data_IF_185205695677
#
_entry.id   IF_185205695677
#
_cell.length_a   1.000
_cell.length_b   1.000
_cell.length_c   1.000
_cell.angle_alpha   90.00
_cell.angle_beta   90.00
_cell.angle_gamma   90.00
#
_symmetry.space_group_name_H-M   'P 1'
#
loop_
_entity.id
_entity.type
_entity.pdbx_description
1 polymer ?
#
# COMPACT_ATOMS: atom_id res chain seq x y z
N UNK A 1 -40.13 20.14 -5.23
CA UNK A 1 -38.92 20.34 -6.30
C UNK A 1 -37.95 19.52 -5.03
N UNK A 2 -37.76 18.07 -5.70
CA UNK A 2 -36.49 18.38 -4.29
C UNK A 2 -35.05 17.94 -5.55
N UNK A 3 -34.04 18.67 -4.68
CA UNK A 3 -33.36 18.76 -5.43
C UNK A 3 -32.42 17.52 -4.95
N UNK A 4 -32.03 16.41 -5.64
CA UNK A 4 -31.44 14.60 -4.22
C UNK A 4 -30.04 15.25 -5.01
N UNK A 5 -29.40 15.47 -4.29
CA UNK A 5 -28.08 15.77 -3.50
C UNK A 5 -26.60 14.42 -4.36
N UNK A 6 -26.82 14.49 -5.62
CA UNK A 6 -25.58 13.33 -6.55
C UNK A 6 -24.67 13.16 -6.12
N UNK A 7 -23.88 13.77 -5.17
CA UNK A 7 -22.80 13.94 -4.78
C UNK A 7 -22.26 12.54 -3.97
N UNK A 8 -23.39 11.78 -2.72
CA UNK A 8 -22.66 10.61 -2.42
C UNK A 8 -22.72 9.31 -3.02
N UNK A 9 -23.20 9.45 -4.37
CA UNK A 9 -22.95 8.02 -5.55
C UNK A 9 -21.82 8.69 -6.05
N UNK A 10 -21.41 9.37 -6.51
CA UNK A 10 -19.91 9.81 -6.98
C UNK A 10 -18.29 9.21 -6.29
N UNK A 11 -18.46 9.63 -5.10
CA UNK A 11 -17.68 8.86 -3.85
C UNK A 11 -17.71 7.49 -3.58
N UNK A 12 -18.51 6.84 -3.42
CA UNK A 12 -18.51 5.69 -3.12
C UNK A 12 -18.62 4.92 -4.62
N UNK A 13 -18.86 5.20 -5.82
CA UNK A 13 -18.34 4.59 -7.32
C UNK A 13 -17.09 4.69 -7.57
N UNK A 14 -16.24 5.92 -6.95
CA UNK A 14 -15.05 6.35 -7.23
C UNK A 14 -14.23 5.25 -6.14
N UNK A 15 -14.83 4.47 -5.06
CA UNK A 15 -14.28 3.86 -3.74
C UNK A 15 -14.42 2.68 -4.28
N UNK A 16 -15.48 2.04 -5.17
CA UNK A 16 -15.57 1.21 -5.78
C UNK A 16 -15.07 0.58 -6.87
N UNK A 17 -14.85 1.46 -7.69
CA UNK A 17 -13.67 1.38 -8.95
C UNK A 17 -12.43 1.48 -8.80
N UNK A 18 -11.91 2.05 -7.53
CA UNK A 18 -10.73 1.75 -6.86
C UNK A 18 -10.32 0.62 -6.68
N UNK A 19 -11.48 0.05 -6.15
CA UNK A 19 -11.41 -1.44 -4.96
C UNK A 19 -11.02 -2.27 -6.49
N UNK A 20 -12.06 -2.47 -7.53
CA UNK A 20 -12.08 -3.55 -8.05
C UNK A 20 -11.04 -3.19 -8.85
N UNK A 21 -10.60 -2.29 -9.60
CA UNK A 21 -8.78 -1.55 -10.19
C UNK A 21 -8.17 -2.59 -9.60
N UNK A 22 -7.90 -2.70 -7.87
CA UNK A 22 -6.43 -3.11 -7.52
C UNK A 22 -7.09 -4.69 -6.57
N UNK A 23 -8.33 -4.94 -7.18
CA UNK A 23 -8.91 -6.42 -7.66
C UNK A 23 -7.99 -7.09 -8.56
N UNK A 24 -8.09 -6.37 -9.55
CA UNK A 24 -7.55 -6.93 -11.45
C UNK A 24 -6.16 -7.08 -10.95
N UNK A 25 -5.55 -5.74 -10.72
CA UNK A 25 -4.35 -5.64 -10.36
C UNK A 25 -3.45 -7.06 -9.70
N UNK A 26 -4.02 -7.16 -8.64
CA UNK A 26 -3.83 -8.61 -7.57
C UNK A 26 -3.97 -9.74 -8.53
N UNK A 27 -5.12 -9.76 -9.03
CA UNK A 27 -5.19 -11.14 -10.59
C UNK A 27 -4.07 -11.06 -11.42
N UNK A 28 -3.73 -10.17 -12.09
CA UNK A 28 -2.45 -9.96 -12.95
C UNK A 28 -1.33 -10.46 -12.21
N UNK A 29 -1.15 -10.02 -10.47
CA UNK A 29 0.09 -10.24 -9.82
C UNK A 29 0.54 -11.56 -10.11
N UNK A 30 -1.00 -12.48 -9.84
CA UNK A 30 -0.99 -13.90 -9.69
C UNK A 30 -0.50 -14.57 -10.43
N UNK A 31 -1.12 -14.08 -11.68
CA UNK A 31 -1.00 -14.95 -13.29
C UNK A 31 0.56 -14.84 -13.64
N UNK A 32 1.23 -13.56 -13.02
CA UNK A 32 2.45 -13.30 -14.02
C UNK A 32 3.47 -14.77 -13.29
N UNK A 33 3.30 -14.91 -12.44
CA UNK A 33 4.30 -16.08 -11.02
C UNK A 33 3.67 -17.25 -11.25
N UNK A 34 3.58 -18.03 -12.12
CA UNK A 34 3.05 -19.60 -11.81
C UNK A 34 4.39 -20.80 -11.11
N UNK A 35 5.04 -20.41 -11.35
CA UNK A 35 5.59 -21.24 -10.97
C UNK A 35 6.56 -20.71 -10.07
N UNK A 36 6.80 -19.40 -9.88
CA UNK A 36 7.73 -18.47 -9.00
C UNK A 36 6.56 -17.41 -8.11
N UNK A 37 5.69 -17.72 -7.44
CA UNK A 37 5.02 -16.93 -6.96
C UNK A 37 5.61 -15.48 -6.48
N UNK A 38 5.36 -14.44 -7.25
CA UNK A 38 5.42 -12.67 -6.42
C UNK A 38 4.76 -12.90 -5.11
N UNK A 39 5.25 -12.79 -4.04
CA UNK A 39 5.18 -12.55 -2.71
C UNK A 39 6.13 -11.20 -2.04
N UNK A 40 6.99 -10.85 -2.60
CA UNK A 40 7.62 -9.51 -2.08
C UNK A 40 7.83 -8.64 -3.30
N UNK A 41 6.52 -7.27 -3.08
CA UNK A 41 6.61 -6.43 -4.00
C UNK A 41 6.96 -4.55 -3.46
N UNK A 42 7.64 -4.39 -3.94
CA UNK A 42 7.97 -3.04 -3.97
C UNK A 42 7.25 -1.73 -5.50
N UNK A 43 6.98 -1.19 -4.45
CA UNK A 43 6.32 0.04 -5.24
C UNK A 43 6.64 1.00 -5.27
N UNK A 44 7.15 2.01 -6.18
CA UNK A 44 7.72 3.12 -6.67
C UNK A 44 6.98 3.73 -7.59
N UNK A 45 7.49 5.35 -7.36
CA UNK A 45 6.68 5.90 -8.72
C UNK A 45 8.58 6.39 -9.40
N UNK A 46 7.66 7.11 -10.88
CA UNK A 46 8.86 7.80 -11.71
C UNK A 46 9.16 9.79 -10.90
N UNK A 47 8.40 10.06 -10.58
CA UNK A 47 8.35 11.32 -9.44
C UNK A 47 7.60 11.41 -8.33
N UNK A 48 7.82 12.19 -7.68
CA UNK A 48 6.40 12.60 -6.46
C UNK A 48 5.07 12.59 -6.90
N UNK A 49 4.24 12.41 -6.27
CA UNK A 49 2.78 13.11 -6.55
C UNK A 49 2.16 11.68 -7.45
N UNK A 50 2.60 10.78 -8.18
CA UNK A 50 2.04 10.01 -8.79
C UNK A 50 1.06 9.11 -8.01
N UNK A 51 0.62 8.70 -6.96
CA UNK A 51 -0.39 8.20 -6.04
C UNK A 51 0.38 6.63 -5.40
N UNK A 52 1.79 6.25 -5.84
CA UNK A 52 2.42 5.20 -5.24
C UNK A 52 1.76 4.67 -4.00
N UNK A 53 2.02 5.31 -2.45
CA UNK A 53 1.20 5.19 -1.53
C UNK A 53 -0.19 4.73 -1.77
N UNK A 54 -0.98 5.66 -2.51
CA UNK A 54 -2.62 5.21 -2.68
C UNK A 54 -2.42 3.74 -3.31
N UNK A 55 -1.64 3.54 -4.47
CA UNK A 55 -2.05 2.22 -5.06
C UNK A 55 -1.51 0.96 -4.33
N UNK A 56 -0.02 1.16 -3.39
CA UNK A 56 0.08 0.34 -2.24
C UNK A 56 -0.75 -0.20 -1.01
N UNK A 57 -1.44 0.58 -0.74
CA UNK A 57 -2.28 0.70 0.22
C UNK A 57 -3.94 -0.19 -0.12
N UNK A 58 -4.53 0.44 -1.46
CA UNK A 58 -5.68 -0.55 -1.90
C UNK A 58 -5.08 -1.76 -2.70
N UNK A 59 -4.13 -1.79 -2.90
CA UNK A 59 -3.28 -3.71 -3.39
C UNK A 59 -3.13 -4.02 -2.06
N UNK A 60 -2.71 -3.53 -0.98
CA UNK A 60 -2.87 -4.41 0.23
C UNK A 60 -4.03 -4.66 1.09
N UNK A 61 -5.31 -3.70 0.91
CA UNK A 61 -6.53 -4.32 0.91
C UNK A 61 -7.40 -5.17 0.10
N UNK A 62 -6.89 -4.97 -1.58
CA UNK A 62 -7.78 -5.97 -1.72
C UNK A 62 -6.96 -7.65 -1.78
N UNK A 63 -5.46 -7.94 -1.38
CA UNK A 63 -4.80 -8.92 -0.55
C UNK A 63 -5.31 -9.32 0.19
N UNK A 64 -5.68 -8.30 1.51
CA UNK A 64 -6.71 -9.04 2.74
C UNK A 64 -7.82 -9.60 2.38
N UNK A 65 -8.85 -8.54 1.84
CA UNK A 65 -9.97 -9.25 1.29
C UNK A 65 -9.83 -10.21 0.21
N UNK A 66 -9.03 -10.41 -0.07
CA UNK A 66 -8.95 -12.17 -0.51
C UNK A 66 -8.89 -12.99 0.30
N UNK A 67 -8.40 -12.81 0.95
CA UNK A 67 -8.34 -13.64 2.80
C UNK A 67 -6.98 -14.05 2.96
N UNK A 68 -6.23 -13.47 2.26
CA UNK A 68 -4.46 -13.56 2.66
C UNK A 68 -3.99 -12.57 3.46
N UNK A 69 -3.15 -13.10 3.94
CA UNK A 69 -2.68 -12.23 4.76
C UNK A 69 -1.19 -11.45 4.25
N UNK A 70 -1.55 -9.75 4.47
CA UNK A 70 -0.59 -8.69 3.59
C UNK A 70 -0.16 -8.27 4.69
N UNK A 71 1.48 -7.96 4.83
CA UNK A 71 2.11 -6.76 5.90
C UNK A 71 2.63 -5.89 4.83
N UNK A 72 2.35 -4.67 4.78
CA UNK A 72 2.50 -3.40 4.45
C UNK A 72 3.66 -2.72 4.81
N UNK A 73 4.76 -2.70 4.50
CA UNK A 73 5.89 -1.61 5.37
C UNK A 73 6.16 -0.53 4.49
N UNK A 74 6.43 0.75 5.07
CA UNK A 74 6.84 2.15 5.06
C UNK A 74 8.31 1.92 4.67
N UNK A 75 8.59 2.02 3.46
CA UNK A 75 10.34 1.66 3.17
C UNK A 75 10.40 3.53 2.18
N UNK A 76 9.84 4.73 2.98
CA UNK A 76 9.67 5.73 2.23
C UNK A 76 10.16 6.71 3.27
N UNK A 77 11.33 6.31 3.54
CA UNK A 77 12.08 6.62 5.30
C UNK A 77 12.61 8.03 5.02
N UNK A 78 12.31 8.90 4.12
CA UNK A 78 12.44 10.06 3.51
C UNK A 78 11.01 10.86 3.65
N UNK A 79 10.31 10.75 3.56
CA UNK A 79 8.83 11.40 3.47
C UNK A 79 7.51 9.93 4.25
N UNK A 80 7.91 9.70 5.35
CA UNK A 80 6.73 8.88 5.58
C UNK A 80 5.55 9.50 5.66
N UNK A 81 4.70 8.95 5.21
CA UNK A 81 2.71 9.15 4.63
C UNK A 81 2.25 7.76 5.37
N UNK A 82 2.20 7.05 5.30
CA UNK A 82 1.62 5.50 5.18
C UNK A 82 0.60 5.57 6.76
N UNK A 83 1.27 5.71 7.75
CA UNK A 83 0.88 5.61 8.97
C UNK A 83 -0.60 6.24 9.17
N UNK A 84 -0.55 7.80 8.94
CA UNK A 84 -1.48 8.39 8.87
C UNK A 84 -2.68 8.26 7.49
N UNK A 85 -2.06 7.76 6.93
CA UNK A 85 -2.86 7.36 5.54
C UNK A 85 -3.97 6.37 5.80
N UNK A 86 -3.05 5.31 7.28
CA UNK A 86 -4.11 3.74 7.57
C UNK A 86 -4.49 4.50 9.13
N UNK A 87 -4.55 5.67 9.76
CA UNK A 87 -4.63 5.79 10.93
C UNK A 87 -4.38 4.71 12.16
N UNK A 88 -3.04 4.29 12.04
CA UNK A 88 -2.64 3.42 12.69
C UNK A 88 -1.09 3.90 12.42
N UNK A 89 -0.44 3.47 13.87
CA UNK A 89 0.95 3.91 14.28
C UNK A 89 1.57 3.05 15.45
N UNK A 90 3.09 2.36 14.12
CA UNK A 90 3.85 1.57 15.55
C UNK A 90 4.82 2.39 16.20
N UNK A 91 5.21 1.37 17.47
CA UNK A 91 5.51 2.08 18.32
C UNK A 91 7.09 1.92 18.00
N UNK A 92 7.21 0.48 17.40
CA UNK A 92 8.83 0.28 16.42
C UNK A 92 8.59 0.40 14.75
N UNK A 93 9.35 0.60 14.59
CA UNK A 93 9.84 0.99 12.87
C UNK A 93 10.47 -0.17 12.32
N UNK A 94 10.36 0.08 11.01
CA UNK A 94 11.24 -1.27 9.97
C UNK A 94 13.08 -1.12 10.90
N UNK A 95 13.55 -0.05 10.96
CA UNK A 95 14.99 -0.08 11.54
C UNK A 95 14.94 -0.82 12.66
N UNK A 96 13.96 -0.84 13.71
CA UNK A 96 14.23 -1.27 15.42
C UNK A 96 14.54 -3.24 14.77
N UNK A 97 13.61 -3.20 13.75
CA UNK A 97 13.29 -5.10 13.49
C UNK A 97 14.91 -5.28 12.61
N UNK A 98 15.18 -4.50 11.85
CA UNK A 98 16.25 -4.41 10.72
C UNK A 98 17.56 -4.39 11.83
N UNK A 99 17.38 -4.13 12.80
CA UNK A 99 18.89 -3.73 14.03
C UNK A 99 18.85 -4.72 15.11
N UNK A 100 17.54 -5.71 14.87
CA UNK A 100 17.63 -6.78 15.68
C UNK A 100 17.19 -6.12 17.40
N UNK A 101 17.01 -4.94 17.08
CA UNK A 101 15.86 -4.29 18.85
C UNK A 101 14.94 -5.00 18.78
N UNK A 102 14.10 -5.44 18.39
CA UNK A 102 12.46 -5.93 18.68
C UNK A 102 12.21 -6.46 17.32
N UNK A 103 11.83 -7.35 17.54
CA UNK A 103 10.87 -8.63 16.65
C UNK A 103 10.15 -8.33 16.06
N UNK A 104 10.44 -9.08 14.74
CA UNK A 104 9.18 -8.69 13.58
C UNK A 104 7.90 -9.02 14.33
N UNK A 105 7.13 -9.68 15.38
CA UNK A 105 6.07 -9.84 15.42
C UNK A 105 5.71 -8.49 16.77
N UNK A 106 6.56 -8.14 17.41
CA UNK A 106 6.34 -7.04 18.48
C UNK A 106 6.64 -5.98 17.82
N UNK A 107 6.72 -5.56 16.40
CA UNK A 107 6.74 -4.18 15.83
C UNK A 107 5.81 -3.95 14.62
N UNK A 108 5.16 -5.76 14.47
CA UNK A 108 3.99 -5.13 13.73
C UNK A 108 2.69 -4.63 13.94
N UNK A 109 1.75 -3.64 13.52
CA UNK A 109 0.41 -3.70 14.05
C UNK A 109 -0.23 -4.23 13.13
N UNK A 110 -1.33 -4.40 13.69
CA UNK A 110 -2.85 -4.79 12.92
C UNK A 110 -3.65 -2.99 12.43
N UNK A 111 -4.17 -3.41 11.43
CA UNK A 111 -4.43 -2.93 10.37
C UNK A 111 -6.48 -2.76 11.61
N UNK A 112 -7.32 -2.03 10.61
CA UNK A 112 -8.80 -2.23 10.93
C UNK A 112 -9.52 -3.39 10.05
N UNK A 113 -8.38 -3.59 8.96
CA UNK A 113 -8.97 -4.50 8.26
C UNK A 113 -8.47 -6.40 8.34
N UNK A 114 -9.03 -7.16 8.91
CA UNK A 114 -8.51 -8.16 8.90
C UNK A 114 -7.46 -9.12 7.71
N UNK A 115 -6.09 -9.86 8.24
CA UNK A 115 -5.16 -9.81 7.76
C UNK A 115 -4.41 -8.96 6.59
N UNK A 116 -4.90 -7.51 7.08
CA UNK A 116 -3.83 -6.66 6.95
C UNK A 116 -2.90 -5.66 7.93
N UNK A 117 -1.91 -6.02 7.71
CA UNK A 117 -0.79 -5.79 8.66
C UNK A 117 -0.31 -4.66 8.18
N UNK A 118 0.89 -3.79 8.90
CA UNK A 118 1.76 -2.34 8.87
C UNK A 118 2.86 -3.07 9.25
N UNK A 119 4.16 -2.62 9.00
CA UNK A 119 5.24 -2.33 9.43
C UNK A 119 5.43 -0.63 9.58
N UNK A 120 5.74 0.43 10.19
CA UNK A 120 5.74 1.51 9.95
C UNK A 120 7.61 1.48 9.92
N UNK A 121 7.62 2.88 9.78
CA UNK A 121 9.18 3.54 10.27
C UNK A 121 9.38 4.29 10.92
N UNK A 122 10.43 4.63 11.72
CA UNK A 122 10.90 5.66 12.68
C UNK A 122 11.43 6.76 11.84
N UNK A 123 10.94 8.05 12.83
CA UNK A 123 11.64 9.21 11.91
C UNK A 123 13.05 9.69 11.49
N UNK A 124 13.45 10.61 10.57
CA UNK A 124 14.64 10.57 10.62
C UNK A 124 15.99 9.52 10.39
N UNK A 125 15.50 8.38 9.93
CA UNK A 125 16.88 7.28 9.46
C UNK A 125 17.92 7.98 8.96
N UNK A 126 18.76 7.66 9.14
CA UNK A 126 20.52 8.63 8.39
C UNK A 126 20.73 6.86 7.54
N UNK A 127 21.11 7.78 6.25
CA UNK A 127 21.30 6.99 5.09
C UNK A 127 20.17 6.08 4.49
N UNK A 128 18.99 6.17 4.40
CA UNK A 128 18.24 5.46 3.98
C UNK A 128 18.57 4.22 3.02
N UNK A 129 19.16 4.64 1.74
CA UNK A 129 19.75 3.67 0.59
C UNK A 129 20.77 2.63 1.29
N UNK A 130 21.64 2.82 2.46
CA UNK A 130 22.58 2.24 3.05
C UNK A 130 21.65 1.24 3.63
N UNK A 131 20.57 1.63 4.68
CA UNK A 131 20.08 0.49 5.73
C UNK A 131 19.13 -0.39 4.46
N UNK A 132 18.52 0.30 3.83
CA UNK A 132 17.28 -0.85 2.42
C UNK A 132 18.48 -1.83 1.71
N UNK A 133 19.60 -1.42 1.39
CA UNK A 133 20.69 -1.91 0.91
C UNK A 133 21.74 -3.29 1.60
N UNK A 134 21.20 -3.17 2.85
CA UNK A 134 22.05 -4.12 4.07
C UNK A 134 21.55 -5.69 3.75
N UNK A 135 22.63 -6.15 4.29
CA UNK A 135 22.27 -7.96 4.36
C UNK A 135 20.95 -8.09 5.61
N UNK A 136 20.98 -7.17 6.45
CA UNK A 136 20.40 -7.00 7.84
C UNK A 136 18.50 -7.06 6.93
N UNK A 137 18.17 -5.86 6.02
CA UNK A 137 16.91 -6.04 5.02
C UNK A 137 16.72 -7.15 4.42
N UNK A 138 17.92 -7.73 3.97
CA UNK A 138 17.57 -8.72 3.22
C UNK A 138 17.37 -10.06 3.95
N UNK A 139 17.22 -10.16 5.06
CA UNK A 139 16.86 -11.03 6.63
C UNK A 139 15.65 -10.83 6.53
N UNK A 140 15.35 -9.55 7.04
CA UNK A 140 13.82 -8.88 7.20
C UNK A 140 12.99 -9.09 6.21
N UNK A 141 13.17 -9.63 4.39
CA UNK A 141 12.58 -9.80 3.38
C UNK A 141 12.04 -11.08 3.51
N UNK A 142 13.41 -11.62 3.74
CA UNK A 142 13.22 -13.17 4.15
C UNK A 142 11.83 -13.89 4.93
N UNK A 143 12.18 -13.47 6.59
CA UNK A 143 11.32 -13.50 7.49
C UNK A 143 10.14 -13.03 7.23
N UNK A 144 9.60 -11.87 7.17
CA UNK A 144 8.26 -11.19 6.31
C UNK A 144 8.02 -12.35 5.55
N UNK A 145 8.55 -12.79 4.60
CA UNK A 145 7.75 -13.24 3.39
C UNK A 145 7.90 -14.91 3.68
N UNK A 146 8.13 -15.51 5.18
CA UNK A 146 7.68 -16.39 5.72
C UNK A 146 6.56 -16.52 6.45
N UNK A 147 6.27 -15.10 6.67
CA UNK A 147 5.43 -14.99 7.79
C UNK A 147 3.86 -14.21 7.14
N UNK A 148 4.00 -14.13 6.16
CA UNK A 148 2.85 -13.35 5.40
C UNK A 148 2.73 -13.89 4.13
N UNK A 149 1.42 -14.12 3.51
CA UNK A 149 1.06 -14.36 2.09
C UNK A 149 1.81 -13.34 1.22
N UNK A 150 1.79 -12.38 0.77
CA UNK A 150 2.60 -11.02 0.65
C UNK A 150 3.46 -9.95 1.65
N UNK A 151 4.11 -9.32 0.90
CA UNK A 151 4.85 -8.27 1.69
C UNK A 151 5.16 -7.24 0.38
N UNK A 152 4.41 -6.09 0.82
CA UNK A 152 4.18 -4.58 0.38
C UNK A 152 5.02 -3.74 0.63
N UNK A 153 5.71 -3.22 -0.02
CA UNK A 153 7.04 -2.00 0.36
C UNK A 153 6.69 -0.89 -0.33
N UNK A 154 6.30 0.07 0.32
CA UNK A 154 6.08 1.63 -0.32
C UNK A 154 7.27 2.47 -0.48
N UNK A 155 7.89 3.13 -1.36
CA UNK A 155 9.27 3.25 -1.88
C UNK A 155 9.27 4.45 -2.61
N UNK A 156 10.63 5.27 -2.13
CA UNK A 156 10.42 7.06 -2.53
C UNK A 156 10.42 6.69 -3.97
N UNK A 157 10.12 7.87 -4.81
CA UNK A 157 10.37 8.18 -6.21
C UNK A 157 11.52 7.71 -6.72
N UNK A 158 11.49 6.65 -7.34
CA UNK A 158 13.56 6.29 -8.01
C UNK A 158 13.42 7.39 -8.76
N UNK A 159 13.29 7.99 -9.73
CA UNK A 159 14.00 9.20 -10.29
C UNK A 159 14.32 9.99 -9.77
N UNK A 160 14.28 10.34 -8.25
CA UNK A 160 14.43 11.36 -6.95
C UNK A 160 15.42 10.51 -6.27
N UNK A 161 15.63 9.36 -6.03
CA UNK A 161 16.22 8.76 -4.91
C UNK A 161 16.22 7.08 -5.29
N UNK A 162 17.61 6.28 -4.98
CA UNK A 162 18.25 5.01 -5.17
C UNK A 162 17.13 4.29 -4.87
N UNK A 163 16.82 4.66 -3.26
CA UNK A 163 16.67 3.32 -2.50
C UNK A 163 15.51 2.20 -2.88
N UNK A 164 14.28 2.51 -3.89
CA UNK A 164 13.56 2.08 -4.73
C UNK A 164 14.31 0.77 -5.40
N UNK A 165 15.35 1.26 -6.13
CA UNK A 165 16.50 0.45 -6.75
C UNK A 165 17.04 -0.24 -6.31
N UNK A 166 17.79 -0.17 -5.08
CA UNK A 166 18.56 -0.86 -3.91
C UNK A 166 17.70 -1.83 -3.54
N UNK A 167 16.50 -1.50 -3.05
CA UNK A 167 15.69 -2.17 -1.91
C UNK A 167 15.11 -3.23 -3.37
N UNK A 168 14.94 -3.23 -4.87
CA UNK A 168 14.06 -3.52 -5.91
C UNK A 168 14.54 -5.00 -6.24
N UNK A 169 16.32 -4.69 -5.83
CA UNK A 169 17.10 -6.01 -5.71
C UNK A 169 17.02 -7.08 -5.17
N UNK A 170 16.13 -7.04 -3.88
CA UNK A 170 15.95 -7.79 -3.06
C UNK A 170 14.63 -8.43 -3.09
N UNK A 171 13.75 -8.19 -3.91
CA UNK A 171 12.13 -8.59 -3.68
C UNK A 171 11.66 -9.02 -4.83
N UNK A 172 10.70 -10.28 -5.09
CA UNK A 172 10.13 -10.86 -6.61
C UNK A 172 10.07 -9.48 -7.62
N UNK A 173 9.36 -8.60 -7.23
CA UNK A 173 8.91 -7.95 -8.34
C UNK A 173 8.82 -6.44 -7.52
N UNK A 174 9.03 -5.37 -8.49
CA UNK A 174 8.88 -4.21 -8.92
C UNK A 174 7.80 -3.01 -9.51
N UNK A 175 6.97 -2.49 -8.93
CA UNK A 175 6.01 -1.64 -9.67
C UNK A 175 6.55 0.00 -9.79
N UNK A 176 6.21 0.06 -11.21
CA UNK A 176 6.09 1.56 -11.08
C UNK A 176 5.09 1.98 -11.30
N UNK A 177 4.46 3.26 -10.66
CA UNK A 177 3.12 3.89 -10.47
C UNK A 177 3.36 5.16 -11.53
N UNK A 178 2.58 5.09 -12.70
CA UNK A 178 2.95 6.26 -12.97
C UNK A 178 1.17 7.06 -13.41
N UNK A 179 1.55 8.55 -13.21
CA UNK A 179 0.25 9.13 -12.91
C UNK A 179 -0.11 9.75 -14.28
N UNK A 180 -1.57 9.38 -15.51
CA UNK A 180 -2.05 9.67 -16.35
C UNK A 180 -1.95 11.47 -16.47
N UNK A 181 -1.30 12.00 -17.87
CA UNK A 181 -1.36 13.24 -17.85
C UNK A 181 -0.29 13.93 -16.86
N UNK A 182 0.27 13.54 -15.96
CA UNK A 182 1.36 13.99 -15.12
C UNK A 182 2.75 14.66 -15.82
N UNK A 183 3.53 13.22 -16.07
CA UNK A 183 4.85 13.40 -16.16
C UNK A 183 4.67 12.97 -17.50
N UNK A 184 5.74 13.92 -18.24
CA UNK A 184 6.47 13.70 -19.73
C UNK A 184 7.15 12.31 -19.66
N UNK A 185 6.79 11.54 -21.35
CA UNK A 185 7.36 10.00 -21.21
C UNK A 185 8.47 9.81 -21.10
N UNK A 186 9.71 10.95 -21.13
CA UNK A 186 10.86 10.91 -21.43
C UNK A 186 11.85 10.66 -19.92
N UNK A 187 10.94 11.12 -18.66
CA UNK A 187 11.40 10.73 -17.30
C UNK A 187 10.24 10.19 -16.92
N UNK A 188 9.76 9.29 -17.17
CA UNK A 188 9.07 7.90 -16.68
C UNK A 188 10.51 6.94 -17.47
N UNK A 189 10.62 6.78 -18.80
CA UNK A 189 11.62 6.12 -19.47
C UNK A 189 13.09 6.07 -18.80
N UNK A 190 12.97 7.01 -18.65
CA UNK A 190 14.57 7.39 -17.25
C UNK A 190 14.34 6.76 -16.04
N UNK A 191 13.83 6.64 -15.40
CA UNK A 191 13.41 6.32 -13.84
C UNK A 191 12.91 4.91 -14.27
N UNK A 192 12.67 4.29 -15.53
CA UNK A 192 11.97 2.59 -15.59
C UNK A 192 13.82 2.49 -16.24
N UNK A 193 14.56 2.47 -17.02
CA UNK A 193 16.04 2.52 -17.25
C UNK A 193 16.66 2.50 -15.54
N UNK A 194 16.47 3.09 -14.89
CA UNK A 194 17.48 3.41 -13.50
C UNK A 194 16.92 2.18 -13.07
N UNK A 195 15.73 1.25 -13.05
CA UNK A 195 15.41 0.00 -12.15
C UNK A 195 16.08 -0.83 -12.80
N UNK A 196 16.10 -1.11 -14.37
CA UNK A 196 16.46 -2.16 -15.37
C UNK A 196 18.33 -2.31 -14.74
N UNK A 197 18.65 -1.03 -15.18
CA UNK A 197 20.10 -1.08 -13.87
C UNK A 197 20.64 -1.76 -12.75
N UNK A 198 19.39 -1.75 -12.24
CA UNK A 198 19.14 -1.90 -10.55
C UNK A 198 19.73 -3.51 -10.11
N UNK A 199 19.04 -4.24 -11.49
CA UNK A 199 18.86 -5.81 -11.54
C UNK A 199 17.58 -6.22 -10.58
N UNK A 200 16.93 -5.51 -10.20
CA UNK A 200 15.49 -5.29 -10.30
C UNK A 200 14.50 -6.16 -11.16
N UNK A 201 13.79 -7.13 -10.34
CA UNK A 201 12.52 -7.42 -11.84
C UNK A 201 11.30 -6.24 -11.76
N UNK A 202 11.95 -5.07 -12.33
CA UNK A 202 10.86 -4.10 -13.29
C UNK A 202 9.43 -5.02 -13.85
N UNK A 203 8.92 -5.59 -13.07
CA UNK A 203 7.33 -6.32 -13.39
C UNK A 203 6.43 -5.02 -14.35
N UNK A 204 6.48 -4.49 -13.75
CA UNK A 204 5.62 -3.51 -14.46
C UNK A 204 5.15 -1.90 -14.63
N UNK A 205 3.87 -1.26 -15.08
CA UNK A 205 3.76 -0.37 -14.69
C UNK A 205 2.28 -0.65 -14.49
N UNK A 206 1.71 0.79 -13.50
CA UNK A 206 0.71 0.66 -12.97
C UNK A 206 0.30 2.56 -13.40
N UNK A 207 -0.94 2.33 -14.05
CA UNK A 207 -1.48 3.80 -14.72
C UNK A 207 -2.53 4.36 -13.36
N UNK A 208 -2.05 5.51 -13.02
CA UNK A 208 -3.21 5.88 -11.80
C UNK A 208 -3.92 7.13 -11.87
N UNK A 209 -4.79 7.38 -11.48
CA UNK A 209 -5.60 8.90 -11.99
C UNK A 209 -5.93 8.60 -13.72
N UNK A 210 -6.29 7.51 -13.70
CA UNK A 210 -6.67 7.53 -15.16
C UNK A 210 -8.32 7.60 -15.44
N UNK A 211 -8.39 8.93 -16.30
CA UNK A 211 -9.88 9.41 -16.47
C UNK A 211 -10.29 8.21 -17.25
N UNK A 212 -11.59 7.74 -16.14
CA UNK A 212 -12.80 6.83 -16.54
C UNK A 212 -13.26 7.79 -18.08
N UNK A 213 -13.06 7.43 -19.24
CA UNK A 213 -13.76 8.04 -20.38
C UNK A 213 -14.77 6.96 -20.29
N UNK A 214 -16.36 7.65 -19.73
CA UNK A 214 -17.57 6.55 -19.93
C UNK A 214 -17.10 4.84 -20.88
N UNK A 215 -17.29 4.05 -20.34
CA UNK A 215 -17.02 2.98 -20.83
C UNK A 215 -18.22 2.57 -20.89
N UNK A 216 -18.96 2.89 -22.16
CA UNK A 216 -20.17 2.66 -22.69
C UNK A 216 -20.09 1.07 -22.57
N UNK A 217 -19.22 0.30 -22.91
CA UNK A 217 -18.88 -0.98 -23.24
C UNK A 217 -19.22 -1.91 -21.32
N UNK A 218 -18.68 -1.29 -20.31
CA UNK A 218 -18.95 -1.72 -19.09
C UNK A 218 -20.28 -1.65 -18.56
N UNK A 219 -20.65 -0.32 -18.56
CA UNK A 219 -22.23 0.16 -18.38
C UNK A 219 -23.09 -0.52 -18.82
N UNK A 220 -23.10 -0.86 -20.72
CA UNK A 220 -24.12 -1.68 -21.16
C UNK A 220 -24.07 -3.70 -20.53
N UNK A 221 -22.38 -3.73 -20.04
CA UNK A 221 -22.67 -5.35 -19.59
C UNK A 221 -23.29 -5.83 -18.65
N UNK A 222 -23.66 -4.39 -17.41
CA UNK A 222 -24.29 -4.53 -16.25
C UNK A 222 -25.42 -4.13 -16.51
N UNK A 223 -25.87 -3.15 -17.92
CA UNK A 223 -27.25 -2.39 -17.85
C UNK A 223 -27.84 -4.03 -18.82
N UNK A 224 -27.32 -4.90 -19.85
CA UNK A 224 -28.21 -5.87 -20.24
C UNK A 224 -28.86 -6.92 -19.23
N UNK A 225 -28.34 -6.62 -18.26
CA UNK A 225 -28.62 -7.87 -17.22
C UNK A 225 -30.22 -7.42 -16.67
N UNK A 226 -30.61 -6.11 -16.69
CA UNK A 226 -31.24 -5.82 -15.91
C UNK A 226 -32.56 -5.38 -17.09
N UNK A 227 -32.32 -5.68 -18.36
CA UNK A 227 -33.22 -5.79 -19.22
C UNK A 227 -33.39 -7.46 -20.19
N UNK A 228 -33.14 -8.26 -19.82
CA UNK A 228 -33.98 -9.55 -20.26
C UNK A 228 -35.01 -9.60 -19.56
N UNK A 229 -35.71 -9.30 -20.18
CA UNK A 229 -37.11 -10.25 -19.73
C UNK A 229 -37.03 -10.84 -20.94
N UNK A 230 -37.08 -12.36 -20.39
CA UNK A 230 -36.30 -13.38 -21.01
C UNK A 230 -37.94 -13.42 -22.19
N UNK A 231 -37.87 -14.72 -23.10
CA UNK A 231 -38.78 -15.15 -23.75
C UNK A 231 -39.79 -15.50 -23.19
N UNK A 232 -40.64 -14.73 -22.96
CA UNK A 232 -42.53 -15.43 -22.91
C UNK A 232 -42.70 -17.27 -23.40
N UNK A 233 -42.04 -18.26 -22.70
CA UNK A 233 -42.72 -19.80 -22.90
C UNK A 233 -44.21 -19.31 -22.86
N UNK A 234 -45.14 -19.75 -23.70
CA UNK A 234 -45.99 -20.20 -23.35
C UNK A 234 -46.56 -21.42 -22.99
N UNK A 235 -46.84 -20.92 -21.69
CA UNK A 235 -47.03 -22.39 -21.21
C UNK A 235 -48.45 -22.59 -21.34
N UNK A 236 -49.00 -23.24 -22.26
CA UNK A 236 -50.41 -24.76 -22.17
C UNK A 236 -50.72 -24.83 -20.93
N UNK A 237 -51.71 -24.93 -20.76
CA UNK A 237 -52.78 -24.99 -19.63
C UNK A 237 -52.53 -26.75 -19.32
N UNK A 238 -52.78 -26.77 -18.09
CA UNK A 238 -52.26 -28.67 -18.17
C UNK A 238 -53.14 -29.82 -18.16
N UNK A 239 -52.71 -30.84 -18.80
CA UNK A 239 -53.54 -32.12 -18.65
C UNK A 239 -53.22 -32.68 -17.24
N UNK A 240 -54.25 -33.74 -16.74
CA UNK A 240 -54.33 -34.19 -15.89
C UNK A 240 -53.61 -35.03 -15.84
N UNK A 241 -52.33 -35.76 -15.10
CA UNK A 241 -51.07 -36.77 -15.10
C UNK A 241 -52.13 -38.04 -14.09
N UNK A 242 -51.87 -39.12 -14.50
CA UNK A 242 -52.36 -40.12 -13.25
C UNK A 242 -51.44 -40.24 -12.47
N UNK A 243 -51.73 -40.83 -11.35
CA UNK A 243 -51.72 -41.31 -10.32
C UNK A 243 -50.29 -42.42 -10.32
N UNK A 244 -48.94 -42.15 -9.60
CA UNK A 244 -47.82 -43.09 -9.22
C UNK A 244 -47.94 -44.16 -8.96
N UNK A 245 -47.08 -45.05 -9.05
CA UNK A 245 -46.97 -46.58 -8.64
C UNK A 245 -46.17 -46.32 -7.38
N UNK A 246 -46.01 -47.44 -6.50
CA UNK A 246 -45.10 -47.59 -5.64
C UNK A 246 -43.49 -47.72 -5.75
N UNK A 247 -42.81 -47.38 -4.86
CA UNK A 247 -41.26 -48.03 -4.97
C UNK A 247 -41.14 -49.62 -4.47
N UNK A 248 -39.88 -50.19 -5.49
CA UNK A 248 -39.47 -51.51 -5.05
C UNK A 248 -38.36 -50.97 -3.94
N UNK A 249 -37.80 -52.08 -2.96
CA UNK A 249 -36.61 -51.69 -1.85
C UNK A 249 -35.22 -51.70 -2.27
N UNK A 250 -34.46 -51.20 -1.66
CA UNK A 250 -32.75 -50.66 -1.84
C UNK A 250 -32.12 -52.03 -2.09
N UNK A 251 -31.05 -51.79 -2.52
CA UNK A 251 -30.11 -52.42 -2.97
C UNK A 251 -28.93 -51.87 -2.27
N UNK A 252 -28.02 -53.00 -2.01
CA UNK A 252 -26.96 -52.68 -1.19
C UNK A 252 -25.12 -51.97 -1.75
N UNK A 253 -24.46 -51.51 -0.47
CA UNK A 253 -23.66 -50.88 -0.81
C UNK A 253 -22.51 -51.71 -1.20
N UNK A 254 -21.13 -51.56 -2.31
CA UNK A 254 -20.07 -52.64 -2.62
C UNK A 254 -18.98 -51.92 -1.78
N UNK A 255 -18.73 -53.37 -1.04
CA UNK A 255 -17.20 -53.35 -0.30
C UNK A 255 -15.90 -53.24 -0.51
N UNK A 256 -15.35 -52.86 0.35
CA UNK A 256 -13.68 -52.99 -0.16
C UNK A 256 -12.91 -52.15 -1.55
N UNK A 257 -12.17 -51.51 -1.14
CA UNK A 257 -10.98 -50.99 -2.37
C UNK A 257 -9.75 -51.06 -0.88
N UNK A 258 -8.67 -51.46 -1.66
CA UNK A 258 -7.27 -51.69 -0.96
C UNK A 258 -6.60 -50.44 -0.89
N UNK A 259 -6.30 -50.15 0.59
CA UNK A 259 -5.07 -48.63 0.34
C UNK A 259 -4.21 -48.93 -0.66
N UNK A 260 -3.65 -47.81 -1.40
CA UNK A 260 -2.57 -47.39 -2.02
C UNK A 260 -0.84 -48.03 -1.08
N UNK A 261 0.22 -48.13 -1.71
CA UNK A 261 1.32 -48.33 -0.60
C UNK A 261 1.86 -47.25 -0.23
N UNK A 262 2.23 -47.04 0.98
CA UNK A 262 3.75 -45.97 1.14
C UNK A 262 4.59 -46.19 0.74
N UNK A 263 4.98 -44.62 0.71
CA UNK A 263 6.26 -44.48 -0.39
C UNK A 263 7.88 -44.21 0.99
N UNK A 264 8.85 -44.62 0.55
CA UNK A 264 9.63 -44.78 1.59
C UNK A 264 10.38 -43.16 1.82
N UNK A 265 10.74 -43.04 3.33
CA UNK A 265 11.41 -41.85 3.98
C UNK A 265 12.91 -41.52 3.55
N UNK A 266 12.91 -40.22 2.62
CA UNK A 266 13.88 -39.77 2.44
C UNK A 266 15.16 -39.60 3.31
N UNK A 267 16.36 -39.80 3.52
CA UNK A 267 17.73 -39.04 4.39
C UNK A 267 17.73 -37.72 4.42
N UNK A 268 18.08 -37.56 5.97
CA UNK A 268 18.02 -35.98 6.48
C UNK A 268 19.64 -35.70 6.05
N UNK A 269 20.65 -34.81 5.30
CA UNK A 269 21.19 -34.15 5.23
C UNK A 269 22.18 -33.43 6.44
N UNK A 270 23.20 -33.56 7.13
CA UNK A 270 23.46 -32.55 7.88
C UNK A 270 23.77 -30.88 7.61
N UNK A 271 23.08 -30.04 8.99
CA UNK A 271 23.61 -28.73 8.90
C UNK A 271 24.85 -28.61 8.95
N UNK A 272 25.50 -27.35 8.13
CA UNK A 272 26.42 -26.75 7.91
C UNK A 272 26.97 -25.44 9.35
N UNK A 273 27.85 -25.55 10.37
CA UNK A 273 28.31 -25.41 11.64
C UNK A 273 28.31 -23.38 10.99
N UNK A 274 28.24 -22.63 11.92
CA UNK A 274 27.69 -21.66 11.68
C UNK A 274 29.34 -20.82 12.42
N UNK A 275 29.75 -19.60 11.50
CA UNK A 275 31.05 -19.12 11.98
C UNK A 275 30.20 -17.39 12.16
N UNK A 276 30.45 -16.86 13.11
CA UNK A 276 30.04 -15.74 13.58
C UNK A 276 30.84 -14.40 12.53
N UNK A 277 30.22 -13.59 12.38
CA UNK A 277 30.75 -12.49 11.65
C UNK A 277 31.06 -10.99 12.65
N UNK A 278 31.95 -10.98 12.08
CA UNK A 278 32.81 -9.81 12.92
C UNK A 278 31.94 -8.32 12.87
N UNK A 279 30.83 -8.07 12.42
CA UNK A 279 30.38 -7.09 12.03
C UNK A 279 29.39 -6.52 12.80
N UNK A 280 28.97 -6.47 13.96
CA UNK A 280 27.97 -6.09 15.15
C UNK A 280 28.26 -4.76 15.54
N UNK A 281 29.79 -4.29 15.37
CA UNK A 281 30.68 -3.42 16.30
C UNK A 281 29.68 -1.90 15.59
N UNK A 282 30.41 -1.89 14.28
CA UNK A 282 30.14 -0.90 13.41
C UNK A 282 28.29 -0.39 13.06
N UNK A 283 27.29 -1.40 13.58
CA UNK A 283 25.87 -1.37 13.35
C UNK A 283 25.51 -0.67 14.54
N UNK A 284 26.01 -1.76 15.72
CA UNK A 284 25.85 -0.50 17.32
C UNK A 284 26.17 0.93 17.49
N UNK A 285 27.49 1.13 16.58
CA UNK A 285 27.75 2.66 17.07
C UNK A 285 27.13 3.27 16.12
N UNK A 286 26.39 2.74 15.19
CA UNK A 286 25.17 3.90 14.38
C UNK A 286 23.99 3.86 15.13
N UNK A 287 23.35 3.13 15.94
CA UNK A 287 22.27 2.84 16.64
C UNK A 287 22.17 3.80 17.69
N UNK A 288 23.48 3.89 18.55
CA UNK A 288 23.56 4.48 19.01
C UNK A 288 24.23 6.22 19.13
N UNK A 289 24.76 6.91 17.45
CA UNK A 289 24.90 8.03 17.37
C UNK A 289 22.98 8.46 16.53
N UNK A 290 22.11 7.63 16.56
CA UNK A 290 20.76 7.73 16.47
C UNK A 290 19.80 8.44 17.97
N UNK A 291 20.57 7.57 18.92
CA UNK A 291 20.05 7.74 20.09
C UNK A 291 20.43 9.63 20.66
N UNK A 292 21.70 9.79 20.76
CA UNK A 292 22.09 10.83 20.45
C UNK A 292 21.96 12.04 20.17
N UNK A 293 21.50 11.68 18.48
CA UNK A 293 20.76 12.70 17.91
C UNK A 293 19.53 12.99 18.54
N UNK A 294 18.42 12.44 18.77
CA UNK A 294 17.31 11.90 19.51
C UNK A 294 16.95 12.84 20.62
N UNK A 295 18.25 12.86 21.57
CA UNK A 295 18.26 13.27 22.96
C UNK A 295 18.62 14.87 22.95
N UNK A 296 19.10 15.26 21.72
CA UNK A 296 19.47 17.22 21.76
C UNK A 296 18.35 17.84 21.31
N UNK A 297 17.40 17.35 20.68
CA UNK A 297 16.48 17.91 20.02
C UNK A 297 15.21 18.19 21.20
N UNK A 298 15.32 17.33 22.61
CA UNK A 298 14.79 17.52 23.40
C UNK A 298 14.66 18.68 24.57
N UNK A 299 15.42 19.35 24.23
CA UNK A 299 16.16 20.47 25.32
C UNK A 299 15.88 22.04 24.52
N UNK A 300 15.80 21.96 23.89
CA UNK A 300 15.75 23.75 23.00
C UNK A 300 13.90 23.43 22.87
N UNK A 301 13.57 24.13 23.91
CA UNK A 301 11.65 24.88 23.65
C UNK A 301 11.99 26.17 24.98
N UNK A 302 11.85 27.46 24.46
CA UNK A 302 11.86 28.72 25.31
C UNK A 302 10.47 28.35 25.85
N UNK A 303 10.03 28.66 26.83
CA UNK A 303 9.08 29.15 27.88
C UNK A 303 7.89 30.20 27.09
N UNK A 304 6.65 30.54 26.66
CA UNK A 304 6.05 31.75 26.56
C UNK A 304 5.80 32.20 27.59
N UNK A 305 5.85 33.44 27.65
CA UNK A 305 5.46 34.62 29.08
C UNK A 305 3.59 34.33 29.21
N UNK A 306 3.18 34.43 30.27
CA UNK A 306 1.91 34.88 30.51
C UNK A 306 1.09 36.66 30.72
N UNK A 307 0.09 36.71 30.05
CA UNK A 307 0.00 38.15 30.00
C UNK A 307 -1.22 38.27 31.32
N UNK A 308 -0.77 38.92 31.82
CA UNK A 308 -1.59 39.02 33.26
C UNK A 308 -2.41 40.82 32.88
N UNK A 309 -3.73 40.67 33.19
CA UNK A 309 -4.37 41.29 33.02
C UNK A 309 -4.36 42.65 34.08
N UNK A 310 -4.30 43.86 33.82
CA UNK A 310 -4.42 45.05 35.18
C UNK A 310 -5.17 45.91 34.25
N UNK A 311 -6.43 46.50 35.05
CA UNK A 311 -7.42 47.50 34.95
C UNK A 311 -7.34 48.84 35.37
N UNK A 312 -8.01 49.34 34.91
CA UNK A 312 -8.11 51.29 35.40
C UNK A 312 -7.25 52.43 35.08
N UNK A 313 -7.39 53.42 34.62
CA UNK A 313 -6.85 54.62 34.19
C UNK A 313 -7.05 55.68 33.72
N UNK A 314 -8.14 56.03 33.61
CA UNK A 314 -8.53 57.90 33.08
C UNK A 314 -7.75 59.08 32.66
N UNK A 315 -8.54 59.72 31.56
CA UNK A 315 -8.64 61.23 31.40
C UNK A 315 -7.99 61.74 30.22
N UNK A 316 -8.96 62.28 29.23
CA UNK A 316 -8.08 63.33 28.69
C UNK A 316 -8.45 63.45 27.07
N UNK A 317 -8.35 63.95 25.56
CA UNK A 317 -9.25 65.27 25.88
C UNK A 317 -9.19 65.31 23.94
N UNK A 318 -10.24 65.36 23.00
CA UNK A 318 -10.83 65.97 22.17
C UNK A 318 -9.59 66.17 20.79
N UNK A 319 -9.57 65.59 19.61
CA UNK A 319 -9.90 66.99 18.48
C UNK A 319 -10.00 65.49 17.65
N UNK A 320 -10.82 65.97 16.36
CA UNK A 320 -11.30 65.41 14.84
C UNK A 320 -10.04 66.27 14.23
N UNK A 321 -9.94 65.27 12.78
CA UNK A 321 -9.84 65.85 11.26
C UNK A 321 -9.52 64.30 10.65
N UNK A 322 -10.24 63.80 9.95
CA UNK A 322 -10.08 64.25 8.56
C UNK A 322 -8.85 63.74 7.52
N UNK A 323 -9.69 62.44 6.46
CA UNK A 323 -8.95 62.40 5.40
C UNK A 323 -7.69 62.09 5.14
N UNK A 324 -7.74 60.93 4.20
CA UNK A 324 -7.00 60.10 3.47
C UNK A 324 -6.84 58.90 2.88
N UNK A 325 -8.12 58.15 2.24
CA UNK A 325 -7.58 56.92 1.32
C UNK A 325 -6.28 57.27 0.45
N UNK A 326 -5.24 56.34 0.81
CA UNK A 326 -4.09 56.21 -0.14
C UNK A 326 -4.12 54.38 -0.36
N UNK A 327 -4.06 54.42 -1.94
CA UNK A 327 -4.02 53.46 -2.79
C UNK A 327 -3.18 53.69 -3.87
N UNK A 328 -1.56 53.34 -4.07
CA UNK A 328 -0.68 53.08 -5.18
C UNK A 328 -1.55 52.05 -5.89
N UNK A 329 -1.81 51.76 -7.27
CA UNK A 329 -1.42 51.59 -8.57
C UNK A 329 -0.58 50.44 -8.91
N UNK A 330 -1.33 49.62 -10.03
CA UNK A 330 -1.13 48.76 -10.64
C UNK A 330 -0.24 49.67 -11.78
N UNK A 331 0.97 48.62 -12.12
CA UNK A 331 1.62 48.62 -13.99
C UNK A 331 0.80 47.22 -14.56
N UNK A 332 0.46 47.98 -15.47
CA UNK A 332 -0.14 47.22 -16.61
C UNK A 332 0.83 47.66 -18.28
N UNK A 333 1.24 46.73 -18.83
CA UNK A 333 1.55 47.37 -20.45
C UNK A 333 3.06 47.92 -20.50
N UNK A 334 3.72 46.50 -21.46
CA UNK A 334 4.28 47.10 -22.50
C UNK A 334 5.20 45.39 -22.86
N UNK A 335 3.96 45.94 -24.62
CA UNK A 335 3.94 45.03 -25.70
C UNK A 335 4.34 43.49 -25.82
#
# INVERSE_FOLDING_TARGET
MAIFNNRGNEAEDAQRSVGNAAKTLLANIRFMGVDNPIRTIAITSSVPNEGKTFVTRNLAMAIATSGKSVLLVECDLRRRSMANSLGVHGRNGIYSVISGQVPLADAVVKTQVRGFFFLDAEPHIPNPSDVLGSRHFANFVREASEAYDYVLFDTPPVGTFVDAAVLGAQVDAVYMVVREHFVRKAEVAAAAEQLRHSNCNLAGVIMNCCETKHNDYYYRYYKDEDKAEGPKLQVAAPEQRPARPERPARRPQPADAPNPPERPARPKKPAPKAQKPEDTSAFLNMARASREAAGRVAKAVPARPAVAQAQQGRRGSKQAAQGGVYIPKSYDDEA
#
